data_IF_839016961845
#
_entry.id   IF_839016961845
#
_cell.length_a   1.000
_cell.length_b   1.000
_cell.length_c   1.000
_cell.angle_alpha   90.00
_cell.angle_beta   90.00
_cell.angle_gamma   90.00
#
_symmetry.space_group_name_H-M   'P 1'
#
loop_
_entity.id
_entity.type
_entity.pdbx_description
1 polymer ?
#
# COMPACT_ATOMS: atom_id res chain seq x y z
N UNK A 1 -15.94 -9.54 -21.20
CA UNK A 1 -16.23 -8.30 -20.28
C UNK A 1 -14.99 -7.45 -19.99
N UNK A 2 -14.99 -6.53 -20.78
CA UNK A 2 -14.41 -5.04 -20.76
C UNK A 2 -14.78 -3.90 -19.26
N UNK A 3 -13.47 -4.34 -18.43
CA UNK A 3 -13.30 -3.95 -16.93
C UNK A 3 -13.42 -2.09 -17.25
N UNK A 4 -14.40 -1.71 -17.00
CA UNK A 4 -14.68 -0.92 -16.34
C UNK A 4 -14.08 -0.21 -15.46
N UNK A 5 -12.41 0.34 -15.34
CA UNK A 5 -11.80 0.71 -14.50
C UNK A 5 -11.97 1.91 -13.71
N UNK A 6 -13.49 2.24 -13.03
CA UNK A 6 -13.42 3.62 -12.05
C UNK A 6 -12.12 4.19 -11.17
N UNK A 7 -11.57 5.31 -11.78
CA UNK A 7 -10.57 5.27 -11.18
C UNK A 7 -10.70 6.05 -9.88
N UNK A 8 -11.77 6.38 -8.89
CA UNK A 8 -12.28 6.71 -7.87
C UNK A 8 -11.96 4.94 -6.95
N UNK A 9 -12.53 4.03 -7.48
CA UNK A 9 -12.16 2.43 -6.96
C UNK A 9 -10.48 2.59 -7.50
N UNK A 10 -9.81 2.79 -8.13
CA UNK A 10 -8.33 2.50 -8.15
C UNK A 10 -7.96 3.22 -6.97
N UNK A 11 -7.66 4.52 -6.77
CA UNK A 11 -7.48 5.41 -5.83
C UNK A 11 -7.41 5.08 -4.37
N UNK A 12 -8.86 4.40 -4.02
CA UNK A 12 -9.14 4.13 -2.48
C UNK A 12 -8.46 2.62 -2.69
N UNK A 13 -8.40 1.87 -3.53
CA UNK A 13 -7.81 0.52 -3.49
C UNK A 13 -6.12 0.25 -3.50
N UNK A 14 -5.27 1.71 -4.20
CA UNK A 14 -4.00 1.76 -4.40
C UNK A 14 -3.15 2.47 -3.95
N UNK A 15 -3.84 4.08 -4.05
CA UNK A 15 -3.55 5.09 -3.61
C UNK A 15 -2.85 5.04 -2.29
N UNK A 16 -1.39 5.13 -2.41
CA UNK A 16 -0.81 5.29 -0.86
C UNK A 16 -1.09 4.29 -0.06
N UNK A 17 -1.26 2.74 -0.84
CA UNK A 17 -1.57 2.02 -0.18
C UNK A 17 0.17 1.19 -0.08
N UNK A 18 0.33 0.48 1.47
CA UNK A 18 1.34 -0.37 1.41
C UNK A 18 0.77 -1.32 1.84
N UNK A 19 1.70 -2.43 1.66
CA UNK A 19 1.42 -3.96 2.14
C UNK A 19 3.04 -4.22 2.81
N UNK A 20 3.44 -5.22 4.05
CA UNK A 20 3.87 -5.33 4.76
C UNK A 20 4.74 -6.59 3.86
N UNK A 21 5.68 -6.81 3.95
CA UNK A 21 6.55 -7.84 3.25
C UNK A 21 6.91 -9.15 4.23
N UNK A 22 6.16 -8.77 5.40
CA UNK A 22 6.41 -9.82 6.54
C UNK A 22 4.95 -10.58 7.15
N UNK A 23 4.49 -9.69 7.53
CA UNK A 23 2.87 -10.14 7.63
C UNK A 23 1.63 -9.69 6.98
N UNK A 24 1.80 -9.59 5.68
CA UNK A 24 1.23 -8.69 5.03
C UNK A 24 -0.32 -8.00 4.84
N UNK A 25 -0.03 -7.45 5.93
CA UNK A 25 -0.86 -6.40 6.22
C UNK A 25 -1.27 -5.52 5.67
N UNK A 26 -2.01 -5.08 5.10
CA UNK A 26 -2.30 -3.55 4.36
C UNK A 26 -2.13 -2.42 5.55
N UNK A 27 -1.80 -1.02 4.84
CA UNK A 27 -1.89 0.32 5.56
C UNK A 27 -1.62 1.10 4.52
N UNK A 28 -2.49 2.40 4.78
CA UNK A 28 -2.46 3.66 4.36
C UNK A 28 -1.33 4.48 4.40
N UNK A 29 -0.30 4.72 4.18
CA UNK A 29 0.62 5.45 4.68
C UNK A 29 1.34 6.20 3.72
N UNK A 30 2.06 7.43 4.52
CA UNK A 30 2.53 8.97 3.29
C UNK A 30 4.04 7.83 2.79
N UNK A 31 3.94 8.28 1.24
CA UNK A 31 4.75 7.56 0.38
C UNK A 31 6.31 8.30 0.95
N UNK A 32 6.55 9.13 1.34
CA UNK A 32 8.09 10.12 1.81
C UNK A 32 8.47 9.15 2.89
N UNK A 33 6.99 9.12 3.95
CA UNK A 33 7.37 8.34 5.33
C UNK A 33 8.29 6.91 5.41
N UNK A 34 7.76 6.35 3.83
CA UNK A 34 7.41 4.98 3.88
C UNK A 34 9.36 4.94 3.33
N UNK A 35 9.34 5.96 2.08
CA UNK A 35 10.80 5.66 1.79
C UNK A 35 12.07 5.88 2.62
N UNK A 36 11.41 7.04 3.58
CA UNK A 36 12.81 7.49 4.69
C UNK A 36 12.38 5.91 5.86
N UNK A 37 11.80 5.37 5.70
CA UNK A 37 11.50 4.09 6.63
C UNK A 37 11.40 4.94 8.30
N UNK A 38 10.49 5.50 8.28
CA UNK A 38 9.97 5.95 9.44
C UNK A 38 8.21 5.47 9.99
N UNK A 39 8.26 4.85 8.72
CA UNK A 39 6.65 4.22 9.12
C UNK A 39 7.10 2.99 9.52
N UNK A 40 6.56 2.10 10.70
CA UNK A 40 6.56 0.36 11.39
C UNK A 40 5.27 -0.05 10.77
N UNK A 41 4.73 -1.02 10.49
CA UNK A 41 3.56 -2.18 10.50
C UNK A 41 3.20 -2.12 11.50
N UNK A 42 2.11 -2.19 11.47
CA UNK A 42 1.10 -1.40 12.92
C UNK A 42 0.89 -3.13 13.83
N UNK A 43 1.60 -4.12 13.16
CA UNK A 43 1.27 -5.60 13.73
C UNK A 43 2.26 -5.79 13.94
N UNK A 44 3.44 -6.17 13.34
CA UNK A 44 4.77 -7.08 13.52
C UNK A 44 6.46 -5.82 13.67
N UNK A 45 5.47 -4.57 13.41
CA UNK A 45 6.89 -3.41 13.40
C UNK A 45 7.87 -3.75 12.81
N UNK A 46 7.89 -4.33 11.54
CA UNK A 46 8.63 -4.30 10.10
C UNK A 46 8.29 -3.15 9.87
N UNK A 47 9.55 -2.18 9.22
CA UNK A 47 9.56 -1.00 8.21
C UNK A 47 9.92 -1.28 6.95
N UNK A 48 9.89 -2.80 6.97
CA UNK A 48 10.05 -2.89 5.35
C UNK A 48 8.36 -2.98 4.79
N UNK A 49 8.02 -2.30 4.02
CA UNK A 49 6.74 -1.91 3.66
C UNK A 49 6.90 -1.94 2.01
N UNK A 50 6.18 -2.14 1.26
CA UNK A 50 5.91 -2.55 -0.03
C UNK A 50 5.11 -1.84 -1.15
N UNK A 51 4.81 -0.95 -1.71
CA UNK A 51 3.65 -0.46 -2.31
C UNK A 51 2.84 -1.81 -3.42
N UNK A 52 1.64 -1.25 -3.07
CA UNK A 52 0.26 -2.08 -3.40
C UNK A 52 0.48 -2.17 -5.25
N UNK A 53 0.93 -3.07 -5.91
CA UNK A 53 0.72 -3.46 -7.16
C UNK A 53 -0.44 -3.17 -8.11
N UNK A 54 -0.96 -2.00 -8.32
CA UNK A 54 -2.62 -1.92 -9.28
C UNK A 54 -2.15 -3.34 -10.36
N UNK A 55 -3.19 -3.44 -10.83
CA UNK A 55 -3.18 -4.89 -11.60
C UNK A 55 -3.52 -4.13 -12.47
N UNK A 56 -2.79 -3.81 -13.79
CA UNK A 56 -2.60 -3.15 -15.33
C UNK A 56 -3.71 -3.82 -16.17
#
# INVERSE_FOLDING_TARGET
MGKKTYPEAMARLYLRVYVCRVCKTKRKADPIKVKLRKIKCRRCGSKQLRPKRRPL
#
